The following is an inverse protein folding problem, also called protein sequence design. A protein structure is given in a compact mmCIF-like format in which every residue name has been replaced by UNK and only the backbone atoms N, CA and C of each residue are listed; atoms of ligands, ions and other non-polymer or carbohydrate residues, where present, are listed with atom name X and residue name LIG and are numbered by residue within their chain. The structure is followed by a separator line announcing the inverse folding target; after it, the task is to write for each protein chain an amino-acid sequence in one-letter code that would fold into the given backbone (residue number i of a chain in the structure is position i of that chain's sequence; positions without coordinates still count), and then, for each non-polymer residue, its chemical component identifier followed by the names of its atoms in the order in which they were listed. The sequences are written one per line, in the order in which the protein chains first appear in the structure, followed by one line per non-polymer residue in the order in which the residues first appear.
data_IF_259369681949
#
_entry.id   IF_259369681949
#
_cell.length_a   1.000
_cell.length_b   1.000
_cell.length_c   1.000
_cell.angle_alpha   90.00
_cell.angle_beta   90.00
_cell.angle_gamma   90.00
#
_symmetry.space_group_name_H-M   'P 1'
#
loop_
_entity.id
_entity.type
_entity.pdbx_description
1 polymer ?
#
# COMPACT_ATOMS: atom_id res chain seq x y z
N UNK A 1 7.75 14.21 -18.89
CA UNK A 1 6.22 13.81 -18.42
C UNK A 1 6.75 12.84 -17.79
N UNK A 2 7.09 11.94 -16.43
CA UNK A 2 7.19 11.12 -15.79
C UNK A 2 5.91 10.10 -16.34
N UNK A 3 5.75 9.22 -17.00
CA UNK A 3 5.34 8.05 -17.08
C UNK A 3 5.45 7.31 -15.76
N UNK A 4 3.95 7.01 -15.56
CA UNK A 4 3.43 5.91 -14.25
C UNK A 4 2.66 4.43 -14.69
N UNK A 5 2.66 3.56 -14.41
CA UNK A 5 2.71 2.43 -14.53
C UNK A 5 1.75 1.64 -13.27
N UNK A 6 0.51 1.37 -13.25
CA UNK A 6 -0.24 0.51 -12.13
C UNK A 6 -0.19 -1.02 -12.35
N UNK A 7 -0.11 -1.50 -11.23
CA UNK A 7 -0.55 -2.96 -11.01
C UNK A 7 -1.05 -3.23 -10.58
N UNK A 8 -2.03 -4.77 -10.03
CA UNK A 8 -2.47 -5.40 -9.35
C UNK A 8 -1.80 -6.90 -9.85
N UNK A 9 -1.12 -7.22 -8.31
CA UNK A 9 -0.79 -8.50 -8.44
C UNK A 9 0.43 -8.77 -10.15
N UNK A 10 0.57 -9.52 -11.02
CA UNK A 10 0.82 -9.59 -12.29
C UNK A 10 0.27 -9.00 -13.28
N UNK A 11 -1.15 -8.21 -13.22
CA UNK A 11 -1.59 -7.33 -13.98
C UNK A 11 -1.73 -6.01 -14.12
N UNK A 12 -1.09 -5.63 -15.43
CA UNK A 12 -0.98 -4.90 -15.14
C UNK A 12 -2.48 -3.44 -15.14
N UNK A 13 -3.04 -2.72 -14.82
CA UNK A 13 -4.19 -1.85 -15.01
C UNK A 13 -4.09 -0.70 -15.72
N UNK A 14 -2.74 0.18 -15.85
CA UNK A 14 -2.81 1.22 -16.66
C UNK A 14 -1.52 1.93 -16.47
N UNK A 15 -0.85 2.32 -17.70
CA UNK A 15 0.25 3.14 -17.64
C UNK A 15 -0.27 4.42 -18.40
N UNK A 16 0.79 5.35 -18.19
CA UNK A 16 0.09 6.90 -18.50
C UNK A 16 1.10 7.84 -18.05
N UNK A 17 -0.11 9.23 -17.54
CA UNK A 17 0.32 10.40 -16.74
C UNK A 17 -0.60 9.66 -15.81
N UNK A 18 0.26 10.72 -14.40
CA UNK A 18 -0.13 9.99 -13.08
C UNK A 18 -1.74 10.85 -12.82
N UNK A 19 -2.88 11.28 -13.03
CA UNK A 19 -3.74 11.43 -13.45
C UNK A 19 -4.59 10.78 -14.13
N UNK A 20 -3.94 10.05 -15.16
CA UNK A 20 -4.88 8.86 -15.79
C UNK A 20 -5.10 7.97 -15.20
N UNK A 21 -3.59 7.50 -14.36
CA UNK A 21 -3.67 6.02 -13.62
C UNK A 21 -4.36 6.39 -12.47
N UNK A 22 -4.16 7.22 -11.72
CA UNK A 22 -4.99 7.98 -10.63
C UNK A 22 -6.44 7.17 -10.67
N UNK A 23 -6.84 8.10 -12.13
CA UNK A 23 -8.47 8.32 -12.75
C UNK A 23 -9.02 6.30 -12.98
N UNK A 24 -7.83 5.76 -13.28
CA UNK A 24 -8.15 4.64 -13.97
C UNK A 24 -9.09 3.69 -12.72
N UNK A 25 -7.40 3.65 -11.83
CA UNK A 25 -7.48 3.01 -10.37
C UNK A 25 -9.13 3.55 -9.42
N UNK A 26 -9.35 4.19 -9.70
CA UNK A 26 -10.32 4.95 -8.82
C UNK A 26 -11.41 4.66 -9.14
N UNK A 27 -11.51 4.41 -10.34
CA UNK A 27 -13.20 3.59 -11.72
C UNK A 27 -13.14 2.51 -11.27
N UNK A 28 -11.72 1.75 -11.02
CA UNK A 28 -12.04 0.28 -10.68
C UNK A 28 -12.33 0.17 -9.26
N UNK A 29 -13.48 -0.86 -9.58
CA UNK A 29 -13.84 -0.98 -8.37
C UNK A 29 -13.13 -2.27 -7.97
N UNK A 30 -12.74 -2.29 -6.58
CA UNK A 30 -11.46 -3.37 -5.92
C UNK A 30 -12.12 -4.50 -5.75
N UNK A 31 -11.78 -5.57 -6.57
CA UNK A 31 -12.10 -6.65 -6.49
C UNK A 31 -11.86 -7.28 -5.13
N UNK A 32 -13.08 -7.75 -4.16
CA UNK A 32 -12.87 -8.09 -3.03
C UNK A 32 -11.58 -8.85 -2.36
N UNK A 33 -10.99 -9.43 -3.33
CA UNK A 33 -10.12 -10.35 -3.40
C UNK A 33 -8.49 -10.26 -3.67
N UNK A 34 -8.64 -9.05 -4.33
CA UNK A 34 -7.81 -8.60 -5.60
C UNK A 34 -6.28 -7.62 -4.44
N UNK A 35 -5.10 -8.25 -4.54
CA UNK A 35 -4.38 -7.38 -3.80
C UNK A 35 -4.28 -5.76 -4.28
N UNK A 36 -3.98 -4.90 -3.32
CA UNK A 36 -4.15 -2.94 -3.09
C UNK A 36 -3.17 -3.09 -4.36
N UNK A 37 -3.63 -1.95 -5.78
CA UNK A 37 -2.97 -1.82 -6.48
C UNK A 37 -1.33 -0.94 -5.89
N UNK A 38 -0.30 -1.39 -6.92
CA UNK A 38 1.02 -0.66 -6.43
C UNK A 38 1.29 0.02 -7.90
N UNK A 39 1.60 1.03 -8.15
CA UNK A 39 2.00 2.12 -9.01
C UNK A 39 3.66 2.45 -9.00
N UNK A 40 4.39 2.62 -10.15
CA UNK A 40 5.95 2.66 -10.37
C UNK A 40 5.71 3.77 -10.91
N UNK A 41 7.01 5.00 -10.81
CA UNK A 41 7.60 5.28 -12.18
C UNK A 41 8.05 4.54 -12.87
N UNK A 42 8.25 5.22 -14.25
CA UNK A 42 8.62 3.87 -15.48
C UNK A 42 10.16 4.54 -15.09
N UNK A 43 10.27 5.92 -15.26
CA UNK A 43 12.19 6.48 -15.45
C UNK A 43 13.35 5.33 -14.32
N UNK A 44 12.53 5.64 -13.28
CA UNK A 44 13.43 5.39 -12.29
C UNK A 44 13.01 4.01 -11.64
N UNK A 45 11.89 3.18 -11.17
CA UNK A 45 11.55 2.39 -10.79
C UNK A 45 10.31 2.34 -9.34
N UNK A 46 10.55 3.97 -9.06
CA UNK A 46 10.60 4.19 -7.64
C UNK A 46 9.13 3.57 -7.92
N UNK A 47 8.83 2.93 -6.63
CA UNK A 47 6.91 3.06 -6.36
C UNK A 47 6.51 4.33 -5.62
N UNK A 48 5.36 4.91 -6.44
CA UNK A 48 4.94 5.73 -5.70
C UNK A 48 3.34 5.65 -4.95
N UNK A 49 3.01 5.90 -3.80
CA UNK A 49 1.54 5.73 -3.32
C UNK A 49 0.41 6.46 -3.96
N UNK A 50 -0.49 6.37 -4.41
CA UNK A 50 -1.58 7.20 -4.81
C UNK A 50 -2.28 7.26 -3.85
N UNK A 51 -2.95 8.51 -3.24
CA UNK A 51 -3.92 8.51 -2.43
C UNK A 51 -5.27 8.74 -3.59
N UNK A 52 -6.32 7.65 -3.74
CA UNK A 52 -7.34 7.79 -4.24
C UNK A 52 -9.00 7.58 -3.56
N UNK A 53 -8.35 8.33 -1.93
CA UNK A 53 -9.90 9.08 -1.44
C UNK A 53 -10.67 10.19 -2.23
N UNK A 54 -11.74 10.03 -1.80
CA UNK A 54 -12.28 11.04 -2.56
C UNK A 54 -13.61 10.43 -3.64
N UNK A 55 -13.92 11.83 -4.35
CA UNK A 55 -14.32 11.81 -5.06
C UNK A 55 -13.62 11.60 -6.71
N UNK A 56 -13.62 11.78 -7.87
CA UNK A 56 -12.89 11.97 -9.40
C UNK A 56 -12.59 12.91 -8.79
N UNK A 57 -13.81 14.51 -8.71
CA UNK A 57 -13.59 15.91 -8.57
C UNK A 57 -11.70 15.86 -7.83
N UNK A 58 -12.17 15.42 -6.67
CA UNK A 58 -10.84 15.33 -5.39
C UNK A 58 -9.27 14.86 -6.13
N UNK A 59 -9.59 13.90 -6.86
CA UNK A 59 -8.49 13.30 -7.62
C UNK A 59 -8.06 14.15 -8.61
N UNK A 60 -8.97 14.60 -9.37
CA UNK A 60 -8.56 15.78 -10.68
C UNK A 60 -7.91 16.69 -9.78
N UNK A 61 -8.17 17.17 -8.78
CA UNK A 61 -7.85 18.45 -8.77
C UNK A 61 -6.35 18.37 -7.46
N UNK A 62 -6.03 16.72 -7.20
CA UNK A 62 -4.99 16.64 -6.55
C UNK A 62 -3.54 16.55 -7.18
N UNK A 63 -3.98 15.84 -8.71
CA UNK A 63 -3.02 15.17 -9.69
C UNK A 63 -3.04 15.87 -11.10
N UNK A 64 -4.16 17.62 -11.13
CA UNK A 64 -3.61 17.79 -11.91
C UNK A 64 -2.58 19.62 -11.71
N UNK A 65 -2.57 19.90 -10.60
CA UNK A 65 -0.93 20.64 -10.17
C UNK A 65 -0.08 19.99 -10.50
N UNK A 66 1.00 20.38 -11.60
CA UNK A 66 1.96 19.53 -11.70
C UNK A 66 3.07 21.02 -11.08
N UNK A 67 3.47 20.44 -9.74
CA UNK A 67 3.81 21.73 -8.37
C UNK A 67 4.24 21.31 -6.62
N UNK A 68 3.41 20.44 -6.39
CA UNK A 68 3.81 20.06 -5.10
C UNK A 68 4.09 18.90 -4.82
N UNK A 69 5.28 17.90 -5.00
CA UNK A 69 5.44 16.79 -4.74
C UNK A 69 4.69 16.79 -3.42
N UNK A 70 3.46 15.83 -3.53
CA UNK A 70 3.20 15.58 -2.25
C UNK A 70 3.56 14.39 -2.13
N UNK A 71 4.87 14.38 -1.15
CA UNK A 71 5.60 13.49 -0.39
C UNK A 71 4.94 14.08 0.90
N UNK A 72 3.61 13.64 0.99
CA UNK A 72 3.08 13.01 2.52
C UNK A 72 4.05 12.33 2.25
N UNK A 73 5.47 11.86 2.78
CA UNK A 73 6.07 10.83 3.37
C UNK A 73 4.92 10.22 4.45
N UNK A 74 4.18 9.26 4.38
CA UNK A 74 3.39 8.01 4.66
C UNK A 74 4.82 7.39 5.61
N UNK A 75 5.28 7.26 6.97
CA UNK A 75 6.53 7.04 7.57
C UNK A 75 7.04 5.85 6.65
N UNK A 76 8.05 5.28 6.11
CA UNK A 76 8.31 4.78 5.88
C UNK A 76 8.01 3.11 5.95
N UNK A 77 7.41 2.26 4.90
CA UNK A 77 6.86 0.98 5.00
C UNK A 77 7.94 0.35 5.45
N UNK A 78 8.63 0.66 6.57
CA UNK A 78 10.02 0.02 7.21
C UNK A 78 9.13 -0.81 8.27
N UNK A 79 8.88 -2.66 8.09
CA UNK A 79 8.30 -3.79 8.95
C UNK A 79 7.63 -3.54 9.38
N UNK A 80 5.74 -3.86 8.98
CA UNK A 80 5.24 -4.30 10.18
C UNK A 80 5.45 -4.25 11.84
N UNK A 81 5.46 -3.38 12.66
CA UNK A 81 5.42 -3.85 13.77
C UNK A 81 5.10 -4.89 14.34
N UNK A 82 5.16 -5.98 14.27
CA UNK A 82 4.25 -7.18 15.11
C UNK A 82 4.33 -6.23 15.99
N UNK A 83 2.91 -5.76 16.53
CA UNK A 83 2.35 -5.36 17.71
C UNK A 83 2.75 -6.55 18.79
N UNK A 84 3.49 -7.11 19.06
CA UNK A 84 3.45 -7.93 19.86
C UNK A 84 3.83 -7.15 21.36
N UNK A 85 3.00 -6.93 21.70
CA UNK A 85 2.77 -5.93 23.02
C UNK A 85 3.35 -7.60 23.97
N UNK A 86 4.55 -7.46 24.69
CA UNK A 86 4.68 -8.46 26.10
C UNK A 86 3.99 -7.89 26.92
N UNK A 87 2.77 -9.11 27.13
CA UNK A 87 1.87 -9.01 28.48
C UNK A 87 2.62 -10.22 29.52
N UNK A 88 2.69 -10.20 30.36
CA UNK A 88 2.95 -10.85 31.55
C UNK A 88 2.45 -11.73 32.27
N UNK A 89 2.34 -12.90 31.82
CA UNK A 89 1.30 -14.09 32.04
C UNK A 89 1.97 -15.06 33.08
N UNK A 90 1.03 -15.14 33.87
CA UNK A 90 1.47 -16.19 35.00
C UNK A 90 1.07 -17.40 34.53
N UNK A 91 1.30 -18.23 34.17
CA UNK A 91 1.11 -19.84 33.79
C UNK A 91 1.03 -20.55 34.72
N UNK A 92 0.49 -21.57 34.92
CA UNK A 92 0.31 -22.93 35.52
C UNK A 92 0.81 -24.18 35.20
N UNK A 93 1.34 -24.62 35.80
CA UNK A 93 2.87 -25.49 35.53
C UNK A 93 2.37 -26.55 34.41
N UNK A 94 0.76 -27.34 34.25
CA UNK A 94 0.72 -27.63 32.72
C UNK A 94 0.57 -27.27 31.26
N UNK A 95 0.52 -25.73 31.55
CA UNK A 95 0.54 -25.07 30.19
C UNK A 95 2.13 -24.85 30.16
N UNK A 96 3.13 -24.29 31.29
CA UNK A 96 4.60 -24.94 30.46
C UNK A 96 4.97 -26.32 30.06
N UNK A 97 5.14 -27.20 30.28
CA UNK A 97 5.07 -28.51 29.99
C UNK A 97 4.52 -28.26 28.18
N UNK A 98 3.41 -27.70 27.27
CA UNK A 98 3.27 -27.63 26.72
C UNK A 98 3.76 -26.99 25.72
N UNK A 99 4.55 -26.19 26.08
CA UNK A 99 5.13 -24.76 25.81
C UNK A 99 6.69 -25.32 25.34
N UNK A 100 7.78 -26.03 26.09
CA UNK A 100 8.80 -27.13 26.02
C UNK A 100 8.52 -27.80 25.28
N UNK A 101 7.43 -28.25 24.56
CA UNK A 101 7.24 -29.26 23.28
C UNK A 101 7.11 -28.56 22.24
N UNK A 102 7.21 -27.31 22.14
CA UNK A 102 7.24 -26.44 21.27
C UNK A 102 9.00 -26.50 20.80
N UNK A 103 9.20 -26.94 19.47
CA UNK A 103 10.61 -26.66 18.52
C UNK A 103 10.44 -25.87 18.04
N UNK A 104 11.50 -24.68 17.81
CA UNK A 104 11.25 -23.66 17.15
C UNK A 104 11.20 -23.66 15.23
#
# INVERSE_FOLDING_TARGET
MSTHIAFSGSTCLASGSLLDVASCLHAQEPASDAPPPLVFELETGRQIDLDLSGTHDDIVERFSEPGVPAAREKPGRGRPKLGVVGREVTLLPRHWEWLERQRG
#
